data_IF_761250605922
#
_entry.id   IF_761250605922
#
_cell.length_a   1.000
_cell.length_b   1.000
_cell.length_c   1.000
_cell.angle_alpha   90.00
_cell.angle_beta   90.00
_cell.angle_gamma   90.00
#
_symmetry.space_group_name_H-M   'P 1'
#
loop_
_entity.id
_entity.type
_entity.pdbx_description
1 polymer ?
#
# COMPACT_ATOMS: atom_id res chain seq x y z
N UNK A 1 -5.30 -5.69 -7.12
CA UNK A 1 -3.72 -5.66 -7.53
C UNK A 1 -2.92 -7.14 -8.22
N UNK A 2 -3.33 -8.13 -7.96
CA UNK A 2 -3.16 -9.49 -8.48
C UNK A 2 -3.04 -9.90 -9.69
N UNK A 3 -4.30 -9.14 -10.35
CA UNK A 3 -3.99 -9.24 -11.90
C UNK A 3 -3.34 -8.47 -12.81
N UNK A 4 -3.33 -7.54 -12.20
CA UNK A 4 -1.57 -6.83 -12.89
C UNK A 4 -0.40 -7.19 -12.44
N UNK A 5 0.02 -7.99 -11.43
CA UNK A 5 1.08 -9.02 -11.17
C UNK A 5 1.06 -10.06 -12.06
N UNK A 6 -0.20 -10.50 -12.20
CA UNK A 6 -0.11 -11.78 -13.10
C UNK A 6 -0.01 -11.26 -14.65
N UNK A 7 -0.54 -10.46 -15.13
CA UNK A 7 -0.26 -9.76 -16.25
C UNK A 7 1.49 -9.17 -16.38
N UNK A 8 2.14 -9.10 -15.54
CA UNK A 8 3.53 -8.52 -15.51
C UNK A 8 4.85 -9.77 -15.59
N UNK A 9 3.66 -10.79 -15.09
CA UNK A 9 4.64 -12.12 -15.08
C UNK A 9 4.22 -13.26 -16.05
N UNK A 10 3.20 -12.64 -16.92
CA UNK A 10 2.95 -13.32 -18.20
C UNK A 10 3.13 -12.61 -19.36
N UNK A 11 3.45 -11.55 -19.04
CA UNK A 11 4.50 -10.99 -20.72
C UNK A 11 5.53 -10.25 -20.14
N UNK A 12 6.24 -10.72 -21.25
CA UNK A 12 8.03 -10.17 -20.96
C UNK A 12 8.49 -8.47 -21.08
N UNK A 13 7.37 -8.01 -22.01
CA UNK A 13 7.40 -6.95 -22.39
C UNK A 13 6.72 -5.99 -21.19
N UNK A 14 6.18 -6.66 -20.34
CA UNK A 14 5.67 -5.51 -19.00
C UNK A 14 6.50 -5.54 -17.84
N UNK A 15 7.04 -4.32 -17.84
CA UNK A 15 8.18 -3.87 -16.70
C UNK A 15 7.56 -3.81 -15.30
N UNK A 16 6.58 -4.07 -14.90
CA UNK A 16 5.88 -3.12 -13.71
C UNK A 16 4.96 -2.57 -13.62
N UNK A 17 4.52 -1.66 -12.87
CA UNK A 17 4.00 -0.02 -12.77
C UNK A 17 4.12 0.52 -11.55
N UNK A 18 4.11 2.07 -11.59
CA UNK A 18 4.01 2.47 -10.51
C UNK A 18 2.97 2.85 -9.91
N UNK A 19 2.41 2.63 -8.36
CA UNK A 19 1.16 3.04 -7.79
C UNK A 19 0.60 4.33 -7.78
N UNK A 20 -0.51 4.99 -7.97
CA UNK A 20 -0.68 5.91 -7.69
C UNK A 20 -1.61 6.44 -6.47
N UNK A 21 -1.02 6.95 -5.32
CA UNK A 21 0.07 7.73 -5.29
C UNK A 21 0.15 7.16 -3.98
N UNK A 22 1.78 7.56 -3.38
CA UNK A 22 2.24 7.36 -1.95
C UNK A 22 1.51 7.47 -0.86
N UNK A 23 1.52 9.05 -0.68
CA UNK A 23 0.75 10.06 0.49
C UNK A 23 -0.19 10.62 0.46
N UNK A 24 -1.21 10.27 1.19
CA UNK A 24 -2.56 11.84 0.98
C UNK A 24 -1.85 13.05 0.86
N UNK A 25 -2.48 14.33 0.57
CA UNK A 25 -2.02 15.09 0.31
C UNK A 25 -3.37 15.86 1.24
N UNK A 26 -2.87 15.34 2.41
CA UNK A 26 -4.45 16.13 3.49
C UNK A 26 -3.42 17.41 4.69
N UNK A 27 -3.87 18.41 4.11
CA UNK A 27 -3.14 19.38 5.33
C UNK A 27 -3.92 19.48 6.61
N UNK A 28 -3.08 20.09 7.45
CA UNK A 28 -3.67 20.14 8.71
C UNK A 28 -4.87 21.68 8.59
N UNK A 29 -5.32 21.48 9.14
CA UNK A 29 -7.22 22.24 9.52
C UNK A 29 -6.60 23.50 10.25
N UNK A 30 -7.13 24.80 10.32
CA UNK A 30 -7.17 25.74 10.92
C UNK A 30 -7.48 25.50 12.33
N UNK A 31 -6.83 25.53 13.31
CA UNK A 31 -7.47 24.93 14.72
C UNK A 31 -8.54 25.85 15.37
N UNK A 32 -8.72 27.07 14.51
CA UNK A 32 -9.10 28.35 14.87
C UNK A 32 -10.89 28.45 15.06
N UNK A 33 -11.63 27.09 14.95
CA UNK A 33 -12.98 26.96 15.54
C UNK A 33 -13.57 25.69 16.31
N UNK A 34 -12.55 24.89 16.80
CA UNK A 34 -12.16 23.58 17.21
C UNK A 34 -12.69 23.82 18.60
N UNK A 35 -13.53 23.01 19.35
CA UNK A 35 -13.72 23.27 20.68
C UNK A 35 -12.37 22.25 21.68
N UNK A 36 -11.85 22.91 22.98
CA UNK A 36 -10.62 22.34 23.51
C UNK A 36 -10.59 20.94 23.62
N UNK A 37 -11.66 19.91 23.77
CA UNK A 37 -12.29 19.00 23.03
C UNK A 37 -11.88 18.30 22.15
N UNK A 38 -12.36 18.69 21.33
CA UNK A 38 -11.93 18.88 19.41
C UNK A 38 -10.78 18.80 18.68
N UNK A 39 -9.72 19.53 19.87
CA UNK A 39 -8.49 19.41 19.36
C UNK A 39 -7.81 18.05 19.10
N UNK A 40 -8.36 17.19 18.29
CA UNK A 40 -7.70 16.33 17.86
C UNK A 40 -7.47 16.62 16.31
N UNK A 41 -5.83 17.02 16.12
CA UNK A 41 -5.47 17.17 14.90
C UNK A 41 -6.18 16.69 13.47
N UNK A 42 -7.17 17.76 12.87
CA UNK A 42 -7.96 17.12 11.90
C UNK A 42 -6.94 17.57 10.67
N UNK A 43 -7.55 16.69 9.02
CA UNK A 43 -6.78 16.72 8.36
C UNK A 43 -7.86 16.81 7.36
N UNK A 44 -7.75 17.96 6.42
CA UNK A 44 -8.77 18.33 5.09
C UNK A 44 -7.87 18.34 3.92
N UNK A 45 -9.08 18.42 2.95
CA UNK A 45 -8.80 18.47 1.23
C UNK A 45 -9.44 19.33 0.76
N UNK A 46 -9.53 19.71 -0.18
CA UNK A 46 -10.10 20.58 -0.96
C UNK A 46 -11.67 21.10 -0.50
N UNK A 47 -12.08 22.19 -0.39
CA UNK A 47 -12.88 22.67 0.23
C UNK A 47 -13.43 22.89 0.92
N UNK A 48 -12.33 22.11 2.45
CA UNK A 48 -12.75 22.39 4.04
C UNK A 48 -11.90 23.71 4.36
N UNK A 49 -11.42 24.36 3.45
CA UNK A 49 -10.16 25.23 3.36
C UNK A 49 -10.93 26.77 2.97
N UNK A 50 -12.82 26.65 2.11
CA UNK A 50 -13.65 27.56 2.29
C UNK A 50 -13.07 27.90 0.53
N UNK A 51 -12.51 27.09 -0.12
CA UNK A 51 -12.64 27.11 -1.77
C UNK A 51 -13.73 27.14 -2.01
N UNK A 52 -14.32 28.00 -3.19
CA UNK A 52 -15.43 27.67 -4.32
C UNK A 52 -14.93 26.62 -5.32
N UNK A 53 -13.95 26.20 -5.93
CA UNK A 53 -14.18 25.27 -6.98
C UNK A 53 -12.69 24.70 -6.78
N UNK A 54 -13.29 23.27 -6.29
CA UNK A 54 -12.48 22.39 -5.72
C UNK A 54 -12.82 20.78 -6.34
N UNK A 55 -11.62 19.45 -5.90
CA UNK A 55 -11.91 18.75 -6.51
C UNK A 55 -12.24 17.25 -4.91
N UNK A 56 -12.79 18.28 -4.15
CA UNK A 56 -12.97 17.64 -3.27
C UNK A 56 -11.92 16.36 -2.23
N UNK A 57 -12.11 15.40 -1.83
CA UNK A 57 -11.02 14.20 -1.35
C UNK A 57 -9.90 13.77 -2.31
N UNK A 58 -10.39 14.32 -3.58
CA UNK A 58 -9.58 13.63 -4.94
C UNK A 58 -8.14 13.46 -4.72
N UNK A 59 -7.34 14.37 -3.33
CA UNK A 59 -5.82 14.58 -3.01
C UNK A 59 -5.53 13.14 -2.53
N UNK A 60 -6.49 12.68 -1.65
CA UNK A 60 -6.40 11.62 -0.97
C UNK A 60 -6.68 10.31 -0.89
N UNK A 61 -5.25 9.86 -2.03
CA UNK A 61 -5.74 8.69 -2.84
C UNK A 61 -4.34 8.16 -2.76
N UNK A 62 -3.32 8.22 -1.35
CA UNK A 62 -2.82 7.45 -1.17
C UNK A 62 -2.75 6.06 -0.43
N UNK A 63 -1.44 5.31 -0.78
CA UNK A 63 -0.91 4.32 0.14
C UNK A 63 -1.07 4.20 1.64
N UNK A 64 -0.72 5.56 2.11
CA UNK A 64 -0.65 6.25 3.60
C UNK A 64 -0.88 7.06 3.41
N UNK A 65 -1.49 7.57 4.91
CA UNK A 65 -1.56 8.70 5.11
C UNK A 65 -0.79 9.70 5.66
N UNK A 66 -0.97 11.29 5.53
CA UNK A 66 -0.19 12.20 5.62
C UNK A 66 0.97 11.53 6.95
N UNK A 67 0.66 10.95 7.89
CA UNK A 67 1.29 10.82 9.01
C UNK A 67 2.60 9.52 8.66
N UNK A 68 2.18 9.05 7.64
CA UNK A 68 2.75 8.36 6.67
C UNK A 68 2.15 7.00 7.38
N UNK A 69 0.94 6.71 8.04
CA UNK A 69 0.59 6.00 8.96
C UNK A 69 0.37 4.95 7.32
N UNK A 70 0.15 3.52 7.45
CA UNK A 70 -0.12 2.72 6.57
C UNK A 70 -2.13 2.31 6.06
N UNK A 71 -2.59 2.52 4.93
CA UNK A 71 -3.69 2.06 4.73
C UNK A 71 -3.65 1.15 4.65
N UNK A 72 -4.37 0.23 4.60
CA UNK A 72 -5.20 -1.45 4.10
C UNK A 72 -4.99 -1.61 2.40
N UNK A 73 -5.07 -0.40 2.06
CA UNK A 73 -4.10 -0.46 0.32
C UNK A 73 -2.87 -1.19 -0.11
N UNK A 74 -1.65 -0.61 0.91
CA UNK A 74 -0.72 -0.57 1.55
C UNK A 74 -0.21 -1.96 1.53
N UNK A 75 -1.20 -2.95 2.15
CA UNK A 75 -1.19 -3.90 3.27
C UNK A 75 -0.63 -5.39 1.61
N UNK A 76 -2.06 -4.71 0.92
CA UNK A 76 -2.26 -5.47 -0.59
C UNK A 76 -0.97 -5.71 -1.21
N UNK A 77 -0.37 -3.96 -1.51
CA UNK A 77 0.55 -4.34 -2.67
C UNK A 77 1.72 -4.83 -2.08
N UNK A 78 2.15 -4.57 -0.61
CA UNK A 78 3.27 -5.73 0.26
C UNK A 78 2.91 -7.04 0.01
N UNK A 79 1.52 -7.83 -0.12
CA UNK A 79 1.18 -8.76 -0.31
C UNK A 79 1.70 -9.32 -1.85
N UNK A 80 1.15 -8.82 -2.94
CA UNK A 80 1.19 -9.02 -4.18
C UNK A 80 2.69 -8.89 -4.80
N UNK A 81 3.70 -7.81 -4.12
CA UNK A 81 4.65 -7.63 -4.43
C UNK A 81 5.80 -8.40 -3.49
N UNK A 82 5.15 -9.43 -3.13
CA UNK A 82 6.45 -10.52 -2.09
C UNK A 82 6.93 -11.07 -2.61
N UNK A 83 8.60 -11.16 -2.34
CA UNK A 83 9.68 -11.30 -2.80
C UNK A 83 9.76 -13.36 -3.03
N UNK A 84 8.82 -14.25 -2.07
CA UNK A 84 8.46 -15.15 -2.14
C UNK A 84 6.97 -15.75 -2.43
N UNK A 85 6.46 -16.41 -3.45
CA UNK A 85 5.51 -17.16 -3.31
C UNK A 85 5.16 -18.38 -2.44
N UNK A 86 4.04 -18.90 -1.68
CA UNK A 86 4.19 -20.13 -1.67
C UNK A 86 2.72 -20.79 -2.15
N UNK A 87 3.47 -22.56 -2.29
CA UNK A 87 2.19 -22.95 -2.73
C UNK A 87 1.67 -24.66 -2.39
N UNK A 88 0.63 -24.71 -1.60
CA UNK A 88 0.17 -26.17 -0.83
C UNK A 88 0.08 -27.30 -2.01
N UNK A 89 1.01 -27.61 -2.57
CA UNK A 89 0.27 -29.45 -3.21
C UNK A 89 0.49 -30.55 -2.72
N UNK A 90 0.05 -31.49 -2.89
CA UNK A 90 0.10 -33.02 -2.05
C UNK A 90 0.91 -33.26 -0.75
N UNK A 91 0.77 -32.42 0.35
CA UNK A 91 1.14 -32.45 1.75
C UNK A 91 2.29 -31.29 1.90
N UNK A 92 3.02 -31.17 0.37
CA UNK A 92 4.76 -30.30 0.57
C UNK A 92 4.28 -28.44 -0.04
N UNK A 93 4.91 -27.89 0.89
CA UNK A 93 5.21 -26.50 0.16
C UNK A 93 5.90 -25.98 -0.45
N UNK A 94 5.50 -25.53 -1.34
CA UNK A 94 6.65 -24.96 -2.90
C UNK A 94 6.74 -23.53 -2.85
N UNK A 95 8.35 -23.05 -2.58
CA UNK A 95 7.90 -22.11 -2.37
C UNK A 95 8.95 -21.71 -3.70
N UNK A 96 8.23 -20.03 -4.79
CA UNK A 96 8.94 -19.32 -5.98
C UNK A 96 9.65 -18.18 -5.47
N UNK A 97 10.39 -18.12 -5.91
CA UNK A 97 11.59 -17.15 -6.00
C UNK A 97 11.07 -16.33 -6.78
N UNK A 98 10.76 -14.89 -6.12
CA UNK A 98 10.75 -14.12 -7.45
C UNK A 98 11.24 -12.95 -7.70
N UNK A 99 12.91 -12.59 -7.15
CA UNK A 99 13.73 -12.03 -7.37
C UNK A 99 14.71 -12.00 -8.16
N UNK A 100 15.14 -11.15 -9.39
CA UNK A 100 15.77 -11.25 -10.27
C UNK A 100 17.03 -12.10 -10.11
N UNK A 101 17.68 -11.67 -9.17
CA UNK A 101 19.46 -12.04 -8.88
C UNK A 101 19.70 -12.46 -7.52
N UNK A 102 18.70 -12.60 -6.69
CA UNK A 102 19.20 -12.68 -5.04
C UNK A 102 18.60 -14.04 -5.06
N UNK A 103 19.72 -14.80 -4.64
CA UNK A 103 19.29 -16.20 -4.16
C UNK A 103 18.63 -16.02 -2.87
N UNK A 104 16.96 -16.75 -2.66
CA UNK A 104 16.28 -16.73 -1.52
C UNK A 104 16.70 -17.34 -0.28
N UNK A 105 17.63 -18.32 -0.28
CA UNK A 105 18.43 -19.35 1.06
C UNK A 105 19.30 -18.09 1.61
N UNK A 106 19.52 -17.05 1.12
CA UNK A 106 20.70 -15.98 1.95
C UNK A 106 19.39 -15.51 2.86
N UNK A 107 18.25 -14.85 2.83
CA UNK A 107 17.38 -14.08 3.09
C UNK A 107 16.05 -14.34 3.97
N UNK A 108 15.70 -16.10 3.83
CA UNK A 108 14.94 -17.02 4.16
C UNK A 108 14.74 -17.82 5.09
N UNK A 109 14.11 -17.61 6.23
CA UNK A 109 14.01 -17.92 7.66
C UNK A 109 12.15 -18.48 7.43
N UNK A 110 11.85 -20.23 7.10
CA UNK A 110 11.16 -20.61 7.22
C UNK A 110 10.51 -20.95 8.89
N UNK A 111 9.37 -20.49 9.25
CA UNK A 111 8.76 -20.72 10.64
C UNK A 111 7.16 -21.36 10.08
N UNK A 112 6.72 -22.61 10.74
CA UNK A 112 5.52 -23.35 10.80
C UNK A 112 5.08 -24.20 11.94
N UNK A 113 3.78 -24.08 11.96
CA UNK A 113 2.71 -24.50 13.30
C UNK A 113 1.94 -25.43 12.48
N UNK A 114 2.08 -26.79 13.09
CA UNK A 114 0.61 -27.16 13.00
C UNK A 114 -0.36 -27.21 13.92
N UNK A 115 -1.82 -26.75 13.68
CA UNK A 115 -2.69 -26.74 14.85
C UNK A 115 -3.16 -27.96 15.41
#
# INVERSE_FOLDING_TARGET
MEDYWQTFQRYSGACGGFVWEWCDHAPLLPNSELSAEQKTEKYGYGGDFGETLHDGNFCMDGLVSQQRVPHSNLLEVKNVNRPVRAELKAGKIWLKNQLDFSDLADYLTVHYCFS
#
